data_IF_450353997987
#
_entry.id   IF_450353997987
#
_cell.length_a   1.000
_cell.length_b   1.000
_cell.length_c   1.000
_cell.angle_alpha   90.00
_cell.angle_beta   90.00
_cell.angle_gamma   90.00
#
_symmetry.space_group_name_H-M   'P 1'
#
loop_
_entity.id
_entity.type
_entity.pdbx_description
1 polymer ?
#
# COMPACT_ATOMS: atom_id res chain seq x y z
N UNK A 1 0.87 0.52 -13.72
CA UNK A 1 -0.35 0.48 -12.94
C UNK A 1 -0.11 -1.11 -12.24
N UNK A 2 -0.46 -2.28 -12.93
CA UNK A 2 -0.74 -3.54 -12.40
C UNK A 2 0.67 -3.93 -11.65
N UNK A 3 2.10 -3.92 -12.41
CA UNK A 3 3.47 -4.14 -11.80
C UNK A 3 3.37 -3.41 -11.06
N UNK A 4 3.13 -2.01 -10.87
CA UNK A 4 3.98 -1.17 -9.58
C UNK A 4 3.17 -1.81 -8.18
N UNK A 5 1.66 -1.83 -8.62
CA UNK A 5 0.61 -2.46 -7.18
C UNK A 5 0.89 -4.27 -7.21
N UNK A 6 2.04 -4.69 -7.89
CA UNK A 6 1.94 -6.31 -7.55
C UNK A 6 3.84 -6.03 -6.80
N UNK A 7 4.53 -4.83 -7.20
CA UNK A 7 5.80 -4.97 -6.90
C UNK A 7 5.98 -4.04 -5.44
N UNK A 8 4.73 -3.63 -4.97
CA UNK A 8 4.59 -2.95 -3.97
C UNK A 8 4.03 -3.87 -2.76
N UNK A 9 2.70 -4.66 -3.39
CA UNK A 9 2.45 -6.17 -2.51
C UNK A 9 3.72 -7.19 -2.19
N UNK A 10 4.43 -7.47 -2.71
CA UNK A 10 5.40 -8.26 -2.95
C UNK A 10 6.61 -7.23 -1.39
N UNK A 11 6.65 -6.39 -1.56
CA UNK A 11 7.40 -5.62 -0.89
C UNK A 11 6.92 -5.81 0.79
N UNK A 12 5.18 -5.29 0.57
CA UNK A 12 4.79 -5.15 2.02
C UNK A 12 4.39 -6.70 3.00
N UNK A 13 4.54 -7.71 1.83
CA UNK A 13 4.62 -9.13 2.31
C UNK A 13 5.51 -9.69 3.40
N UNK A 14 6.79 -8.69 2.53
CA UNK A 14 8.06 -9.40 3.42
C UNK A 14 8.10 -8.70 4.23
N UNK A 15 7.25 -7.19 4.46
CA UNK A 15 7.91 -6.59 5.55
C UNK A 15 6.88 -6.84 6.51
N UNK A 16 5.51 -6.98 6.52
CA UNK A 16 5.13 -8.09 7.25
C UNK A 16 5.22 -9.59 8.03
N UNK A 17 6.06 -10.22 6.75
CA UNK A 17 6.77 -11.23 7.29
C UNK A 17 7.59 -11.29 8.53
N UNK A 18 8.40 -9.96 8.17
CA UNK A 18 9.21 -9.63 8.98
C UNK A 18 9.23 -9.07 10.26
N UNK A 19 7.58 -8.50 10.78
CA UNK A 19 7.33 -8.23 11.76
C UNK A 19 6.53 -8.44 12.55
N UNK A 20 6.15 -10.29 12.01
CA UNK A 20 4.94 -11.18 12.37
C UNK A 20 4.03 -10.45 12.28
N UNK A 21 3.42 -9.97 11.31
CA UNK A 21 2.29 -9.13 10.75
C UNK A 21 1.50 -10.10 9.67
N UNK A 22 -0.09 -10.25 10.00
CA UNK A 22 -0.93 -11.10 9.17
C UNK A 22 -1.24 -9.74 7.91
N UNK A 23 -1.05 -10.45 6.55
CA UNK A 23 -1.02 -9.85 5.58
C UNK A 23 -2.48 -10.07 5.13
N UNK A 24 -3.39 -9.02 5.43
CA UNK A 24 -5.00 -9.19 5.46
C UNK A 24 -5.51 -8.56 4.11
N UNK A 25 -6.77 -9.29 3.72
CA UNK A 25 -7.32 -8.59 2.30
C UNK A 25 -7.22 -6.57 2.42
N UNK A 26 -7.64 -6.03 3.58
CA UNK A 26 -7.43 -4.80 4.09
C UNK A 26 -5.71 -4.28 3.65
N UNK A 27 -5.25 -4.85 4.02
CA UNK A 27 -3.62 -4.59 3.93
C UNK A 27 -3.27 -4.78 2.11
N UNK A 28 -4.11 -5.97 1.84
CA UNK A 28 -3.85 -5.98 0.23
C UNK A 28 -4.08 -4.61 -0.96
N UNK A 29 -5.84 -4.38 0.06
CA UNK A 29 -5.93 -3.17 -0.76
C UNK A 29 -5.53 -1.80 -0.20
N UNK A 30 -5.14 -1.55 0.66
CA UNK A 30 -4.22 -0.60 0.96
C UNK A 30 -2.95 -0.18 0.44
N UNK A 31 -2.49 -1.65 -0.13
CA UNK A 31 -1.31 -1.57 -0.86
C UNK A 31 -1.56 -0.71 -2.26
N UNK A 32 -2.75 -1.58 -3.01
CA UNK A 32 -2.89 -1.26 -4.44
C UNK A 32 -3.67 0.33 -4.35
N UNK A 33 -4.01 1.02 -3.57
CA UNK A 33 -4.07 2.25 -3.15
C UNK A 33 -3.73 3.35 -3.16
N UNK A 34 -2.27 2.66 -2.32
CA UNK A 34 -1.14 3.62 -2.13
C UNK A 34 -0.26 3.51 -3.57
N UNK A 35 0.19 2.84 -3.82
CA UNK A 35 0.82 2.44 -5.05
C UNK A 35 0.25 3.26 -6.49
N UNK A 36 -1.17 3.11 -6.53
CA UNK A 36 -1.80 4.02 -7.60
C UNK A 36 -1.98 5.38 -7.29
N UNK A 37 -2.41 5.58 -5.79
CA UNK A 37 -2.00 7.15 -5.64
C UNK A 37 -0.75 7.63 -5.91
N UNK A 38 0.71 7.12 -5.49
CA UNK A 38 2.14 7.78 -5.94
C UNK A 38 2.38 7.81 -7.21
N UNK A 39 1.60 6.96 -8.03
CA UNK A 39 1.89 7.20 -9.68
C UNK A 39 0.69 8.30 -10.13
N UNK A 40 -0.62 9.21 -9.31
CA UNK A 40 -1.14 10.17 -9.74
C UNK A 40 -2.68 9.68 -10.46
N UNK A 41 -2.90 8.40 -10.35
CA UNK A 41 -3.56 7.35 -10.72
C UNK A 41 -4.38 6.42 -9.99
N UNK A 42 -4.72 7.73 -8.67
CA UNK A 42 -5.09 6.64 -7.64
C UNK A 42 -6.83 6.05 -8.20
N UNK A 43 -7.18 4.84 -7.71
CA UNK A 43 -8.32 4.49 -7.84
C UNK A 43 -9.28 4.21 -6.82
N UNK A 44 -10.15 4.64 -6.70
CA UNK A 44 -11.16 5.60 -5.41
C UNK A 44 -11.40 4.36 -4.68
N UNK A 45 -11.44 4.62 -3.30
CA UNK A 45 -11.28 3.49 -2.10
C UNK A 45 -12.50 2.75 -1.72
N UNK A 46 -13.78 2.98 -2.67
CA UNK A 46 -14.72 2.18 -2.40
C UNK A 46 -14.87 1.26 -3.80
N UNK A 47 -14.04 1.50 -5.15
CA UNK A 47 -13.62 0.71 -6.31
C UNK A 47 -13.12 -0.52 -5.62
N UNK A 48 -11.92 -0.14 -4.61
CA UNK A 48 -10.25 -1.36 -4.22
C UNK A 48 -11.33 -2.30 -2.91
N UNK A 49 -12.30 -1.30 -2.30
CA UNK A 49 -12.83 -2.68 -1.29
C UNK A 49 -13.80 -3.54 -1.79
N UNK A 50 -14.66 -3.10 -3.03
CA UNK A 50 -15.64 -3.99 -3.72
C UNK A 50 -14.78 -4.90 -4.45
N UNK A 51 -14.10 -4.72 -4.83
CA UNK A 51 -13.41 -5.75 -5.45
C UNK A 51 -11.95 -6.83 -5.02
N UNK A 52 -11.72 -6.23 -3.25
CA UNK A 52 -10.86 -6.96 -2.68
C UNK A 52 -11.47 -7.71 -1.45
N UNK A 53 -12.52 -7.69 -1.13
CA UNK A 53 -13.39 -7.96 0.22
C UNK A 53 -13.14 -7.28 0.72
N UNK A 54 -12.48 -6.04 0.95
CA UNK A 54 -12.09 -5.01 2.20
C UNK A 54 -13.36 -4.46 2.47
N UNK A 55 -13.00 -3.74 3.96
CA UNK A 55 -13.64 -2.64 4.04
C UNK A 55 -13.51 -0.81 3.90
N UNK A 56 -13.87 -0.02 3.76
CA UNK A 56 -13.35 1.39 3.95
C UNK A 56 -12.43 1.80 5.20
N UNK A 57 -12.99 0.95 6.40
CA UNK A 57 -12.11 1.53 7.14
C UNK A 57 -11.21 0.74 7.82
N UNK A 58 -10.91 -0.66 7.47
CA UNK A 58 -9.79 -1.73 7.38
C UNK A 58 -9.03 -1.00 6.40
N UNK A 59 -9.41 -0.53 4.97
CA UNK A 59 -8.34 -0.92 4.22
C UNK A 59 -7.49 1.37 5.02
N UNK A 60 -8.74 2.27 5.51
CA UNK A 60 -7.52 3.33 5.73
C UNK A 60 -6.72 3.03 7.27
N UNK A 61 -6.81 2.18 7.79
CA UNK A 61 -6.33 1.93 9.00
C UNK A 61 -5.03 1.09 8.20
N UNK A 62 -4.71 0.22 7.55
CA UNK A 62 -4.05 -0.45 6.94
C UNK A 62 -3.24 0.66 6.32
N UNK A 63 -3.72 1.37 5.32
CA UNK A 63 -3.12 2.63 4.67
C UNK A 63 -1.99 3.09 5.98
N UNK A 64 -3.06 3.60 7.23
CA UNK A 64 -1.98 4.07 8.12
C UNK A 64 -1.00 3.83 8.41
N UNK A 65 -1.17 2.60 8.82
CA UNK A 65 -0.15 1.34 9.29
C UNK A 65 1.25 0.99 8.15
N UNK A 66 0.85 1.05 7.00
CA UNK A 66 1.91 0.96 6.13
C UNK A 66 2.87 2.36 5.90
N UNK A 67 2.10 3.22 5.99
CA UNK A 67 2.71 4.92 5.97
C UNK A 67 3.36 5.26 7.32
N UNK A 68 3.38 4.47 8.47
CA UNK A 68 4.19 4.61 9.31
C UNK A 68 5.22 3.50 9.06
N UNK A 69 4.84 2.43 8.95
CA UNK A 69 6.11 1.66 8.40
C UNK A 69 6.76 1.84 7.65
N UNK A 70 6.47 2.54 6.45
CA UNK A 70 7.66 2.97 5.31
C UNK A 70 7.94 4.04 5.93
N UNK A 71 7.65 5.02 6.59
CA UNK A 71 7.34 6.21 6.67
C UNK A 71 6.99 7.26 6.20
N UNK A 72 6.19 7.22 5.08
CA UNK A 72 5.32 8.14 4.19
C UNK A 72 4.72 9.31 4.76
N UNK A 73 4.62 10.08 4.19
CA UNK A 73 3.62 11.35 4.67
C UNK A 73 2.50 11.23 3.54
N UNK A 74 1.78 10.90 4.47
CA UNK A 74 0.02 10.91 3.90
C UNK A 74 -0.47 11.79 2.79
N UNK A 75 -0.11 13.45 3.62
CA UNK A 75 -0.50 14.25 2.84
C UNK A 75 0.38 14.63 1.23
N UNK A 76 1.18 14.05 1.15
CA UNK A 76 2.76 14.28 0.46
C UNK A 76 2.45 13.18 -0.76
N UNK A 77 1.40 12.38 -0.78
CA UNK A 77 1.82 10.91 -1.55
C UNK A 77 2.10 11.22 -2.88
N UNK A 78 1.99 12.41 -3.51
CA UNK A 78 2.05 12.09 -5.04
C UNK A 78 3.94 12.79 -5.02
N UNK A 79 4.33 12.94 -4.08
CA UNK A 79 5.86 13.21 -3.93
C UNK A 79 6.88 11.83 -3.70
N UNK A 80 6.26 11.02 -3.79
CA UNK A 80 6.60 9.71 -3.50
C UNK A 80 7.03 8.99 -4.82
N UNK A 81 7.90 8.12 -5.03
CA UNK A 81 8.50 7.74 -6.06
C UNK A 81 8.14 6.12 -5.45
N UNK A 82 7.41 5.37 -5.63
CA UNK A 82 7.13 3.54 -5.62
C UNK A 82 8.51 3.11 -5.85
N UNK A 83 9.61 3.18 -6.73
CA UNK A 83 10.42 2.67 -7.23
C UNK A 83 11.20 2.47 -5.91
N UNK A 84 11.46 4.15 -5.68
CA UNK A 84 12.77 4.76 -4.97
C UNK A 84 11.87 4.10 -3.00
N UNK A 85 10.79 3.82 -2.59
CA UNK A 85 10.18 3.23 -1.96
C UNK A 85 10.98 1.60 -1.18
N UNK A 86 10.72 1.33 -2.71
CA UNK A 86 10.70 -0.57 -2.85
C UNK A 86 11.97 -0.54 -2.65
N UNK A 87 12.96 0.21 -3.33
CA UNK A 87 14.40 0.15 -2.96
C UNK A 87 14.60 0.44 -1.80
N UNK A 88 14.33 0.98 -0.65
CA UNK A 88 14.26 1.80 0.50
C UNK A 88 14.40 1.04 1.65
N UNK A 89 13.36 -0.42 0.79
CA UNK A 89 12.76 -1.52 1.70
C UNK A 89 13.44 -2.65 1.57
N UNK A 90 14.34 -2.66 0.48
CA UNK A 90 15.36 -3.95 -0.33
C UNK A 90 16.48 -3.59 0.63
N UNK A 91 17.09 -2.60 1.24
CA UNK A 91 18.58 -2.36 2.25
C UNK A 91 18.12 -2.85 3.42
#
# INVERSE_FOLDING_TARGET
QRETSLLFIEYMSRIYDDLDLMMSNNVLAGCIWLATAMIDDAIPQQTIVENWSASEYGLRKATRDMCQILNIDKSNIHNYDVEDIVKGIRV
#
